data_IF_621469025756
#
_entry.id   IF_621469025756
#
_cell.length_a   1.000
_cell.length_b   1.000
_cell.length_c   1.000
_cell.angle_alpha   90.00
_cell.angle_beta   90.00
_cell.angle_gamma   90.00
#
_symmetry.space_group_name_H-M   'P 1'
#
loop_
_entity.id
_entity.type
_entity.pdbx_description
1 polymer ?
2 non-polymer ?
3 water ?
#
# COMPACT_ATOMS: atom_id res chain seq x y z
N UNK A 24 6.74 12.36 24.85
CA UNK A 24 8.15 12.37 24.37
C UNK A 24 8.56 11.01 23.84
N UNK A 25 9.41 11.00 22.82
CA UNK A 25 9.84 9.73 22.23
C UNK A 25 11.06 9.13 22.89
N UNK A 26 10.95 7.85 23.25
CA UNK A 26 12.07 7.16 23.88
C UNK A 26 13.15 6.88 22.84
N UNK A 27 14.32 6.44 23.30
CA UNK A 27 15.38 6.12 22.36
C UNK A 27 15.03 4.81 21.66
N UNK A 28 14.14 4.04 22.27
CA UNK A 28 13.70 2.77 21.69
C UNK A 28 12.70 3.06 20.58
N UNK A 29 11.98 4.17 20.73
CA UNK A 29 10.98 4.57 19.73
C UNK A 29 11.70 5.21 18.55
N UNK A 30 12.63 6.11 18.86
CA UNK A 30 13.41 6.77 17.81
C UNK A 30 14.06 5.71 16.92
N UNK A 31 14.51 4.63 17.56
CA UNK A 31 15.21 3.55 16.88
C UNK A 31 14.30 2.75 15.97
N UNK A 32 13.04 2.61 16.37
CA UNK A 32 12.06 1.89 15.57
C UNK A 32 11.78 2.67 14.28
N UNK A 33 11.34 3.92 14.46
CA UNK A 33 11.04 4.81 13.35
C UNK A 33 12.21 4.84 12.34
N UNK A 34 13.42 4.97 12.86
CA UNK A 34 14.61 5.02 12.02
C UNK A 34 14.77 3.78 11.16
N UNK A 35 14.82 2.62 11.79
CA UNK A 35 15.00 1.39 11.03
C UNK A 35 13.83 1.14 10.11
N UNK A 36 12.76 1.89 10.32
CA UNK A 36 11.54 1.77 9.53
C UNK A 36 11.65 2.72 8.36
N UNK A 37 12.10 3.94 8.62
CA UNK A 37 12.27 4.93 7.57
C UNK A 37 13.36 4.47 6.61
N UNK A 38 14.38 3.84 7.17
CA UNK A 38 15.50 3.37 6.39
C UNK A 38 15.05 2.32 5.37
N UNK A 39 14.27 1.35 5.82
CA UNK A 39 13.79 0.29 4.95
C UNK A 39 12.90 0.89 3.88
N UNK A 40 12.18 1.94 4.24
CA UNK A 40 11.27 2.62 3.33
C UNK A 40 12.02 3.29 2.17
N UNK A 41 13.09 4.03 2.47
CA UNK A 41 13.83 4.70 1.41
C UNK A 41 14.62 3.69 0.58
N UNK A 42 14.94 2.55 1.17
CA UNK A 42 15.70 1.53 0.46
C UNK A 42 14.87 0.62 -0.42
N UNK A 43 13.56 0.58 -0.20
CA UNK A 43 12.70 -0.31 -0.98
C UNK A 43 11.54 0.38 -1.69
N UNK A 44 11.47 1.69 -1.59
CA UNK A 44 10.39 2.42 -2.23
C UNK A 44 10.95 3.34 -3.31
N UNK A 45 10.73 2.96 -4.56
CA UNK A 45 11.18 3.69 -5.75
C UNK A 45 10.08 4.69 -6.11
N UNK A 46 10.08 5.80 -5.38
CA UNK A 46 9.09 6.86 -5.51
C UNK A 46 8.92 7.48 -6.89
N UNK A 47 9.85 7.21 -7.80
CA UNK A 47 9.76 7.74 -9.16
C UNK A 47 9.62 6.58 -10.15
N UNK A 48 9.30 5.41 -9.62
CA UNK A 48 9.10 4.20 -10.41
C UNK A 48 10.11 3.96 -11.54
N UNK A 49 11.34 4.43 -11.34
CA UNK A 49 12.40 4.25 -12.34
C UNK A 49 12.58 2.84 -12.91
N UNK A 50 12.67 1.83 -12.05
CA UNK A 50 12.90 0.47 -12.53
C UNK A 50 11.65 -0.33 -12.90
N UNK A 51 10.60 0.38 -13.29
CA UNK A 51 9.38 -0.27 -13.69
C UNK A 51 9.27 -0.14 -15.19
N UNK A 52 9.42 -1.25 -15.90
CA UNK A 52 9.33 -1.24 -17.35
C UNK A 52 8.93 -2.60 -17.90
N UNK A 53 8.89 -2.70 -19.23
CA UNK A 53 8.52 -3.95 -19.88
C UNK A 53 7.12 -4.36 -19.43
N UNK A 54 6.28 -3.39 -19.09
CA UNK A 54 4.93 -3.69 -18.66
C UNK A 54 3.93 -3.70 -19.81
N UNK A 55 2.85 -4.44 -19.64
CA UNK A 55 1.82 -4.53 -20.66
C UNK A 55 0.97 -3.26 -20.70
N UNK A 56 0.38 -2.98 -21.86
CA UNK A 56 -0.55 -1.86 -22.00
C UNK A 56 -1.83 -2.30 -22.68
N UNK A 57 -2.86 -1.46 -22.60
CA UNK A 57 -4.09 -1.67 -23.37
C UNK A 57 -3.88 -1.43 -24.86
N UNK A 58 -4.18 -2.43 -25.68
CA UNK A 58 -3.42 -2.69 -26.88
C UNK A 58 -3.88 -1.84 -28.05
N UNK A 59 -3.27 -2.07 -29.21
CA UNK A 59 -3.47 -1.20 -30.37
C UNK A 59 -2.54 0.00 -30.34
N UNK A 91 -14.37 3.06 -12.29
CA UNK A 91 -13.05 3.60 -12.60
C UNK A 91 -13.14 4.76 -13.58
N UNK A 92 -12.81 4.49 -14.84
CA UNK A 92 -12.48 5.55 -15.79
C UNK A 92 -11.12 6.17 -15.47
N UNK A 93 -10.08 5.35 -15.54
CA UNK A 93 -8.71 5.85 -15.42
C UNK A 93 -8.06 6.03 -16.78
N UNK A 94 -7.48 7.21 -17.00
CA UNK A 94 -6.75 7.49 -18.21
C UNK A 94 -5.26 7.34 -17.87
N UNK A 95 -4.50 6.79 -18.81
CA UNK A 95 -3.09 6.56 -18.60
C UNK A 95 -2.28 7.66 -19.28
N UNK A 96 -1.10 7.93 -18.73
CA UNK A 96 -0.20 8.89 -19.35
C UNK A 96 1.21 8.40 -19.13
N UNK A 97 1.99 8.39 -20.23
CA UNK A 97 3.36 7.95 -20.20
C UNK A 97 4.28 9.01 -20.82
N UNK A 98 4.98 9.76 -19.96
CA UNK A 98 5.89 10.81 -20.43
C UNK A 98 7.24 10.24 -20.86
N UNK A 99 7.44 10.17 -22.17
CA UNK A 99 8.67 9.62 -22.70
C UNK A 99 9.92 10.25 -22.15
N UNK A 100 10.99 9.45 -22.06
CA UNK A 100 12.28 9.92 -21.58
C UNK A 100 12.80 11.07 -22.47
N UNK A 101 12.25 11.13 -23.69
CA UNK A 101 12.62 12.13 -24.69
C UNK A 101 11.77 13.37 -24.72
N UNK A 102 10.75 13.42 -23.88
CA UNK A 102 9.90 14.59 -23.87
C UNK A 102 8.51 14.35 -24.42
N UNK A 103 8.34 13.25 -25.16
CA UNK A 103 7.03 12.95 -25.73
C UNK A 103 6.06 12.44 -24.68
N UNK A 104 4.81 12.31 -25.09
CA UNK A 104 3.76 11.83 -24.21
C UNK A 104 2.76 10.94 -24.92
N UNK A 105 2.45 9.80 -24.30
CA UNK A 105 1.47 8.86 -24.82
C UNK A 105 0.30 8.88 -23.85
N UNK A 106 -0.88 9.24 -24.34
CA UNK A 106 -2.09 9.31 -23.51
C UNK A 106 -3.11 8.28 -23.90
N UNK A 107 -3.72 7.64 -22.91
CA UNK A 107 -4.72 6.62 -23.15
C UNK A 107 -6.06 7.00 -22.53
N UNK A 108 -7.12 7.00 -23.34
CA UNK A 108 -8.48 7.15 -22.84
C UNK A 108 -9.26 5.84 -22.98
N UNK A 109 -9.93 5.46 -21.91
CA UNK A 109 -10.62 4.15 -21.86
C UNK A 109 -12.00 4.20 -22.50
N UNK A 110 -12.59 3.03 -22.74
CA UNK A 110 -13.77 2.92 -23.59
C UNK A 110 -15.07 2.84 -22.78
N UNK A 111 -16.19 2.71 -23.48
CA UNK A 111 -17.27 1.83 -23.04
C UNK A 111 -17.73 2.15 -21.63
N UNK A 119 -12.18 -3.74 -18.23
CA UNK A 119 -11.13 -4.70 -18.59
C UNK A 119 -9.93 -4.00 -19.22
N UNK A 120 -9.21 -4.75 -20.06
CA UNK A 120 -8.27 -4.13 -20.99
C UNK A 120 -7.09 -3.51 -20.26
N UNK A 121 -7.38 -2.74 -19.22
CA UNK A 121 -6.34 -2.13 -18.40
C UNK A 121 -5.94 -3.04 -17.25
N UNK A 122 -6.36 -4.30 -17.32
CA UNK A 122 -6.12 -5.25 -16.24
C UNK A 122 -4.67 -5.71 -16.22
N UNK A 123 -4.23 -6.30 -17.32
CA UNK A 123 -2.84 -6.77 -17.43
C UNK A 123 -1.83 -5.75 -16.88
N UNK A 124 -1.95 -4.51 -17.32
CA UNK A 124 -1.06 -3.42 -16.91
C UNK A 124 -1.15 -3.14 -15.42
N UNK A 125 -2.38 -3.01 -14.92
CA UNK A 125 -2.58 -2.75 -13.51
C UNK A 125 -1.99 -3.89 -12.69
N UNK A 126 -2.05 -5.10 -13.23
CA UNK A 126 -1.50 -6.29 -12.57
C UNK A 126 0.03 -6.25 -12.57
N UNK A 127 0.62 -5.60 -13.57
CA UNK A 127 2.06 -5.49 -13.63
C UNK A 127 2.51 -4.42 -12.63
N UNK A 128 1.74 -3.33 -12.56
CA UNK A 128 2.06 -2.25 -11.62
C UNK A 128 2.01 -2.84 -10.22
N UNK A 129 0.96 -3.63 -9.97
CA UNK A 129 0.76 -4.26 -8.68
C UNK A 129 1.91 -5.16 -8.28
N UNK A 130 2.42 -5.96 -9.22
CA UNK A 130 3.54 -6.84 -8.93
C UNK A 130 4.82 -6.06 -8.63
N UNK A 131 5.07 -4.99 -9.37
CA UNK A 131 6.23 -4.13 -9.14
C UNK A 131 6.11 -3.56 -7.72
N UNK A 132 4.90 -3.15 -7.39
CA UNK A 132 4.61 -2.62 -6.07
C UNK A 132 4.79 -3.67 -4.99
N UNK A 133 4.13 -4.82 -5.15
CA UNK A 133 4.25 -5.89 -4.17
C UNK A 133 5.72 -6.18 -3.91
N UNK A 134 6.48 -6.37 -4.99
CA UNK A 134 7.90 -6.67 -4.88
C UNK A 134 8.61 -5.71 -3.93
N UNK A 135 8.26 -4.42 -4.01
CA UNK A 135 8.90 -3.43 -3.16
C UNK A 135 8.53 -3.64 -1.71
N UNK A 136 7.23 -3.84 -1.50
CA UNK A 136 6.64 -4.07 -0.19
C UNK A 136 7.27 -5.29 0.50
N UNK A 137 7.67 -6.28 -0.29
CA UNK A 137 8.28 -7.48 0.25
C UNK A 137 9.71 -7.20 0.65
N UNK A 138 10.41 -6.43 -0.17
CA UNK A 138 11.78 -6.09 0.18
C UNK A 138 11.74 -5.25 1.44
N UNK A 139 10.65 -4.51 1.61
CA UNK A 139 10.43 -3.66 2.77
C UNK A 139 10.39 -4.49 4.05
N UNK A 140 9.61 -5.57 4.00
CA UNK A 140 9.43 -6.45 5.13
C UNK A 140 10.66 -7.25 5.52
N UNK A 141 11.35 -7.80 4.53
CA UNK A 141 12.54 -8.61 4.77
C UNK A 141 13.74 -7.81 5.27
N UNK A 142 13.66 -6.49 5.15
CA UNK A 142 14.75 -5.62 5.57
C UNK A 142 14.55 -5.07 7.00
N UNK A 143 13.37 -5.30 7.56
CA UNK A 143 13.07 -4.86 8.94
C UNK A 143 13.44 -5.97 9.91
N UNK A 144 14.24 -5.64 10.92
CA UNK A 144 14.66 -6.61 11.93
C UNK A 144 13.50 -7.39 12.53
N UNK A 145 12.52 -6.68 13.08
CA UNK A 145 11.37 -7.32 13.71
C UNK A 145 10.72 -8.35 12.80
N UNK A 146 10.77 -8.12 11.49
CA UNK A 146 10.14 -9.05 10.55
C UNK A 146 11.02 -10.27 10.26
N UNK A 147 12.29 -9.99 9.99
CA UNK A 147 13.29 -11.00 9.68
C UNK A 147 13.39 -12.07 10.77
N UNK A 148 13.21 -11.64 12.02
CA UNK A 148 13.33 -12.52 13.19
C UNK A 148 12.10 -13.38 13.50
N UNK A 149 11.15 -13.44 12.59
CA UNK A 149 9.96 -14.29 12.79
C UNK A 149 10.16 -15.57 12.00
N UNK A 150 9.38 -16.61 12.32
CA UNK A 150 9.52 -17.86 11.57
C UNK A 150 9.10 -17.65 10.11
N UNK A 151 9.85 -18.25 9.20
CA UNK A 151 9.56 -18.16 7.77
C UNK A 151 8.06 -18.26 7.48
N UNK A 152 7.42 -19.33 7.95
CA UNK A 152 6.00 -19.53 7.71
C UNK A 152 5.15 -18.30 8.09
N UNK A 153 5.51 -17.65 9.19
CA UNK A 153 4.78 -16.46 9.65
C UNK A 153 5.00 -15.21 8.80
N UNK A 154 6.11 -15.15 8.08
CA UNK A 154 6.39 -14.01 7.23
C UNK A 154 5.49 -14.08 6.01
N UNK A 155 5.28 -15.29 5.51
CA UNK A 155 4.43 -15.50 4.35
C UNK A 155 2.99 -15.23 4.74
N UNK A 156 2.59 -15.69 5.92
CA UNK A 156 1.23 -15.44 6.37
C UNK A 156 0.97 -13.95 6.46
N UNK A 157 1.90 -13.21 7.07
CA UNK A 157 1.75 -11.77 7.24
C UNK A 157 1.73 -11.02 5.90
N UNK A 158 2.67 -11.34 5.02
CA UNK A 158 2.73 -10.69 3.72
C UNK A 158 1.42 -10.91 2.93
N UNK A 159 1.04 -12.17 2.76
CA UNK A 159 -0.19 -12.50 2.05
C UNK A 159 -1.35 -11.72 2.67
N UNK A 160 -1.21 -11.40 3.95
CA UNK A 160 -2.26 -10.67 4.65
C UNK A 160 -2.29 -9.19 4.33
N UNK A 161 -1.13 -8.52 4.39
CA UNK A 161 -1.07 -7.09 4.16
C UNK A 161 -0.63 -6.55 2.80
N UNK A 162 -0.10 -7.39 1.92
CA UNK A 162 0.36 -6.91 0.62
C UNK A 162 -0.53 -5.80 0.04
N UNK A 163 -1.81 -6.10 -0.15
CA UNK A 163 -2.74 -5.10 -0.69
C UNK A 163 -2.70 -3.77 0.06
N UNK A 164 -2.81 -3.85 1.39
CA UNK A 164 -2.85 -2.69 2.26
C UNK A 164 -1.58 -1.85 2.20
N UNK A 165 -0.42 -2.51 2.21
CA UNK A 165 0.85 -1.80 2.16
C UNK A 165 1.04 -1.11 0.83
N UNK A 166 0.51 -1.72 -0.24
CA UNK A 166 0.59 -1.14 -1.57
C UNK A 166 -0.24 0.12 -1.68
N UNK A 167 -1.48 0.05 -1.18
CA UNK A 167 -2.38 1.18 -1.18
C UNK A 167 -1.87 2.32 -0.31
N UNK A 168 -1.19 1.96 0.78
CA UNK A 168 -0.62 2.94 1.69
C UNK A 168 0.46 3.75 0.97
N UNK A 169 1.29 3.05 0.19
CA UNK A 169 2.37 3.68 -0.57
C UNK A 169 1.81 4.43 -1.78
N UNK A 170 0.79 3.83 -2.39
CA UNK A 170 0.16 4.42 -3.56
C UNK A 170 -0.50 5.74 -3.17
N UNK A 171 -0.92 5.86 -1.91
CA UNK A 171 -1.54 7.09 -1.47
C UNK A 171 -0.57 8.27 -1.40
N UNK A 172 0.72 7.98 -1.20
CA UNK A 172 1.68 9.05 -1.13
C UNK A 172 2.02 9.66 -2.50
N UNK A 173 1.65 8.98 -3.58
CA UNK A 173 1.93 9.55 -4.90
C UNK A 173 0.61 10.00 -5.52
N UNK A 174 -0.43 9.98 -4.70
CA UNK A 174 -1.75 10.40 -5.13
C UNK A 174 -1.93 11.89 -4.92
N UNK A 175 -2.56 12.55 -5.89
CA UNK A 175 -2.81 13.99 -5.84
C UNK A 175 -4.33 14.18 -5.75
N UNK A 176 -4.78 14.62 -4.59
CA UNK A 176 -6.21 14.83 -4.37
C UNK A 176 -6.74 16.06 -5.10
N UNK A 177 -5.86 17.01 -5.40
CA UNK A 177 -6.30 18.21 -6.10
C UNK A 177 -6.73 17.83 -7.53
N UNK A 178 -5.87 17.10 -8.23
CA UNK A 178 -6.11 16.70 -9.61
C UNK A 178 -6.64 15.29 -9.81
N UNK A 179 -6.88 14.58 -8.70
CA UNK A 179 -7.39 13.22 -8.76
C UNK A 179 -6.56 12.26 -9.59
N UNK A 180 -5.23 12.34 -9.46
CA UNK A 180 -4.36 11.47 -10.22
C UNK A 180 -3.20 10.88 -9.40
N UNK A 181 -2.77 9.68 -9.79
CA UNK A 181 -1.66 9.00 -9.14
C UNK A 181 -0.38 9.24 -9.97
N UNK A 182 0.50 10.09 -9.42
CA UNK A 182 1.76 10.43 -10.07
C UNK A 182 2.80 9.36 -9.75
N UNK A 183 3.09 8.51 -10.73
CA UNK A 183 4.05 7.43 -10.57
C UNK A 183 5.25 7.56 -11.51
N UNK A 184 6.08 8.57 -11.28
CA UNK A 184 7.23 8.77 -12.14
C UNK A 184 6.76 9.25 -13.50
N UNK A 185 7.15 8.53 -14.55
CA UNK A 185 6.76 8.89 -15.90
C UNK A 185 5.35 8.40 -16.25
N UNK A 186 4.77 7.58 -15.37
CA UNK A 186 3.43 7.08 -15.57
C UNK A 186 2.45 7.89 -14.74
N UNK A 187 1.24 8.04 -15.24
CA UNK A 187 0.20 8.76 -14.54
C UNK A 187 -1.11 8.02 -14.66
N UNK A 188 -1.86 7.96 -13.57
CA UNK A 188 -3.18 7.34 -13.59
C UNK A 188 -4.17 8.42 -13.19
N UNK A 189 -4.81 9.03 -14.18
CA UNK A 189 -5.76 10.09 -13.88
C UNK A 189 -7.18 9.54 -13.78
N UNK A 190 -7.96 10.10 -12.85
CA UNK A 190 -9.36 9.70 -12.68
C UNK A 190 -10.14 10.49 -13.69
N UNK A 191 -11.06 9.84 -14.38
CA UNK A 191 -11.83 10.50 -15.41
C UNK A 191 -13.01 11.29 -14.87
N UNK A 198 -18.00 13.43 -9.33
CA UNK A 198 -16.84 13.52 -8.44
C UNK A 198 -17.21 13.33 -6.97
N UNK A 199 -18.38 12.76 -6.73
CA UNK A 199 -18.81 12.43 -5.38
C UNK A 199 -19.12 10.97 -5.43
N UNK A 200 -18.62 10.37 -6.51
CA UNK A 200 -18.66 8.94 -6.70
C UNK A 200 -17.41 8.46 -5.94
N UNK A 201 -17.21 9.03 -4.75
CA UNK A 201 -16.19 8.56 -3.82
C UNK A 201 -17.13 7.56 -3.12
N UNK A 202 -18.10 7.14 -3.93
CA UNK A 202 -19.09 6.16 -3.59
C UNK A 202 -18.33 4.84 -3.67
N UNK A 203 -17.05 4.95 -4.05
CA UNK A 203 -16.16 3.81 -4.18
C UNK A 203 -15.30 3.83 -2.94
N UNK A 204 -15.41 2.79 -2.12
CA UNK A 204 -14.65 2.70 -0.88
C UNK A 204 -13.19 3.02 -1.01
N UNK A 205 -12.49 2.31 -1.89
CA UNK A 205 -11.07 2.54 -2.10
C UNK A 205 -10.78 3.99 -2.47
N UNK A 206 -11.70 4.62 -3.19
CA UNK A 206 -11.53 6.01 -3.61
C UNK A 206 -11.70 6.98 -2.43
N UNK A 207 -12.77 6.82 -1.67
CA UNK A 207 -12.99 7.68 -0.51
C UNK A 207 -11.85 7.49 0.48
N UNK A 208 -11.25 6.31 0.46
CA UNK A 208 -10.14 6.05 1.36
C UNK A 208 -8.92 6.91 1.00
N UNK A 209 -8.57 6.92 -0.28
CA UNK A 209 -7.43 7.69 -0.73
C UNK A 209 -7.59 9.17 -0.48
N UNK A 210 -8.81 9.68 -0.65
CA UNK A 210 -9.04 11.10 -0.39
C UNK A 210 -8.99 11.41 1.09
N UNK A 211 -9.65 10.56 1.89
CA UNK A 211 -9.64 10.76 3.33
C UNK A 211 -8.23 10.71 3.89
N UNK A 212 -7.48 9.66 3.55
CA UNK A 212 -6.13 9.53 4.04
C UNK A 212 -5.25 10.65 3.54
N UNK A 213 -5.46 11.06 2.29
CA UNK A 213 -4.65 12.14 1.75
C UNK A 213 -4.97 13.44 2.47
N UNK A 214 -6.19 13.56 2.96
CA UNK A 214 -6.60 14.78 3.65
C UNK A 214 -5.88 14.95 4.99
N UNK A 215 -5.63 13.84 5.68
CA UNK A 215 -4.96 13.85 6.97
C UNK A 215 -3.56 14.45 6.90
N UNK A 216 -3.04 14.61 5.69
CA UNK A 216 -1.70 15.17 5.46
C UNK A 216 -0.59 14.64 6.36
N UNK A 217 -0.43 13.32 6.38
CA UNK A 217 0.58 12.67 7.21
C UNK A 217 2.02 12.86 6.75
N UNK A 218 2.95 12.59 7.67
CA UNK A 218 4.39 12.66 7.41
C UNK A 218 4.84 11.27 7.01
N UNK A 219 6.03 11.17 6.42
CA UNK A 219 6.57 9.89 6.00
C UNK A 219 6.65 8.94 7.20
N UNK A 220 7.01 9.46 8.37
CA UNK A 220 7.11 8.63 9.56
C UNK A 220 5.78 7.91 9.82
N UNK A 221 4.71 8.69 9.83
CA UNK A 221 3.38 8.14 10.05
C UNK A 221 3.00 7.08 9.02
N UNK A 222 3.30 7.34 7.74
CA UNK A 222 3.01 6.35 6.71
C UNK A 222 3.77 5.04 6.92
N UNK A 223 5.08 5.09 7.20
CA UNK A 223 5.83 3.86 7.42
C UNK A 223 5.35 3.17 8.70
N UNK A 224 4.88 3.94 9.66
CA UNK A 224 4.38 3.33 10.89
C UNK A 224 3.07 2.61 10.58
N UNK A 225 2.20 3.25 9.80
CA UNK A 225 0.95 2.61 9.39
C UNK A 225 1.28 1.31 8.66
N UNK A 226 2.32 1.33 7.83
CA UNK A 226 2.74 0.14 7.11
C UNK A 226 3.15 -0.96 8.08
N UNK A 227 3.73 -0.58 9.21
CA UNK A 227 4.15 -1.54 10.23
C UNK A 227 2.95 -2.17 10.90
N UNK A 228 2.09 -1.32 11.43
CA UNK A 228 0.90 -1.80 12.10
C UNK A 228 0.15 -2.79 11.21
N UNK A 229 -0.04 -2.41 9.94
CA UNK A 229 -0.75 -3.26 9.00
C UNK A 229 -0.03 -4.58 8.75
N UNK A 230 1.29 -4.51 8.55
CA UNK A 230 2.09 -5.72 8.30
C UNK A 230 2.10 -6.70 9.48
N UNK A 231 2.37 -6.19 10.68
CA UNK A 231 2.39 -7.04 11.85
C UNK A 231 1.00 -7.13 12.48
N UNK A 232 0.10 -7.83 11.82
CA UNK A 232 -1.24 -8.01 12.34
C UNK A 232 -1.33 -9.45 12.81
N UNK A 233 -1.73 -9.65 14.09
CA UNK A 233 -1.84 -11.01 14.64
C UNK A 233 -3.11 -11.68 14.12
N UNK A 234 -4.08 -10.84 13.78
CA UNK A 234 -5.39 -11.26 13.29
C UNK A 234 -5.35 -11.64 11.81
N UNK A 235 -4.40 -12.49 11.41
CA UNK A 235 -4.29 -12.89 10.01
C UNK A 235 -4.12 -14.39 9.81
N UNK A 236 -4.91 -14.96 8.88
CA UNK A 236 -4.87 -16.40 8.58
C UNK A 236 -3.48 -17.04 8.63
N UNK A 237 -3.33 -18.10 9.41
CA UNK A 237 -2.07 -18.82 9.47
C UNK A 237 -0.89 -18.23 10.23
N UNK A 238 -1.16 -17.24 11.08
CA UNK A 238 -0.10 -16.61 11.85
C UNK A 238 0.16 -17.43 13.11
N UNK A 239 1.35 -18.01 13.18
CA UNK A 239 1.71 -18.86 14.31
C UNK A 239 2.10 -18.09 15.56
N UNK A 240 3.03 -17.14 15.45
CA UNK A 240 3.46 -16.35 16.60
C UNK A 240 2.45 -15.28 16.99
N UNK A 241 1.18 -15.66 16.97
CA UNK A 241 0.06 -14.79 17.29
C UNK A 241 0.40 -13.79 18.40
N UNK A 242 1.14 -14.25 19.42
CA UNK A 242 1.48 -13.44 20.58
C UNK A 242 2.55 -12.38 20.30
N UNK A 243 3.63 -12.77 19.64
CA UNK A 243 4.71 -11.85 19.31
C UNK A 243 4.21 -10.74 18.37
N UNK A 244 3.62 -11.17 17.25
CA UNK A 244 3.10 -10.27 16.24
C UNK A 244 2.18 -9.25 16.91
N UNK A 245 1.52 -9.66 17.98
CA UNK A 245 0.60 -8.77 18.71
C UNK A 245 1.35 -7.71 19.53
N UNK A 246 2.35 -8.12 20.30
CA UNK A 246 3.12 -7.19 21.10
C UNK A 246 3.81 -6.20 20.17
N UNK A 247 4.40 -6.71 19.10
CA UNK A 247 5.07 -5.87 18.12
C UNK A 247 4.15 -4.80 17.57
N UNK A 248 2.95 -5.22 17.18
CA UNK A 248 1.97 -4.30 16.64
C UNK A 248 1.63 -3.23 17.67
N UNK A 249 1.50 -3.64 18.93
CA UNK A 249 1.18 -2.70 19.99
C UNK A 249 2.31 -1.68 20.15
N UNK A 250 3.55 -2.13 19.99
CA UNK A 250 4.70 -1.25 20.10
C UNK A 250 4.70 -0.20 19.01
N UNK A 251 4.42 -0.63 17.77
CA UNK A 251 4.37 0.28 16.63
C UNK A 251 3.27 1.32 16.81
N UNK A 252 2.10 0.87 17.28
CA UNK A 252 0.98 1.77 17.52
C UNK A 252 1.30 2.78 18.64
N UNK A 253 2.05 2.33 19.64
CA UNK A 253 2.42 3.23 20.73
C UNK A 253 3.35 4.32 20.20
N UNK A 254 4.37 3.91 19.45
CA UNK A 254 5.35 4.82 18.86
C UNK A 254 4.62 5.86 18.00
N UNK A 255 3.64 5.40 17.21
CA UNK A 255 2.86 6.29 16.37
C UNK A 255 2.11 7.31 17.20
N UNK A 256 1.33 6.79 18.16
CA UNK A 256 0.55 7.60 19.06
C UNK A 256 1.45 8.67 19.69
N UNK A 257 2.69 8.27 20.02
CA UNK A 257 3.64 9.18 20.65
C UNK A 257 4.17 10.21 19.67
N UNK A 258 4.55 9.75 18.49
CA UNK A 258 5.07 10.65 17.48
C UNK A 258 4.07 11.76 17.23
N UNK A 259 2.80 11.41 17.15
CA UNK A 259 1.73 12.38 16.90
C UNK A 259 1.70 13.46 17.98
N UNK A 260 1.67 13.04 19.25
CA UNK A 260 1.58 14.01 20.32
C UNK A 260 2.85 14.81 20.54
N UNK A 261 3.97 14.32 20.03
CA UNK A 261 5.23 15.03 20.18
C UNK A 261 5.46 16.02 19.04
N UNK A 262 4.77 15.85 17.92
CA UNK A 262 4.99 16.73 16.77
C UNK A 262 3.76 17.40 16.19
N UNK A 263 2.58 17.16 16.77
CA UNK A 263 1.36 17.77 16.24
C UNK A 263 0.40 18.20 17.36
N UNK A 264 0.74 19.29 18.06
CA UNK A 264 -0.07 19.81 19.16
C UNK A 264 -1.27 20.65 18.75
N UNK A 265 -1.41 20.93 17.46
CA UNK A 265 -2.51 21.75 16.97
C UNK A 265 -3.87 21.07 16.92
N UNK A 266 -4.94 21.82 17.25
CA UNK A 266 -6.33 21.35 17.27
C UNK A 266 -6.73 20.46 16.10
N UNK A 267 -6.24 20.79 14.91
CA UNK A 267 -6.54 20.04 13.69
C UNK A 267 -6.11 18.58 13.75
N UNK A 268 -5.07 18.32 14.54
CA UNK A 268 -4.52 16.97 14.67
C UNK A 268 -4.99 16.21 15.90
N UNK A 269 -6.01 16.72 16.56
CA UNK A 269 -6.57 16.05 17.73
C UNK A 269 -7.28 14.82 17.19
N UNK A 270 -7.09 13.69 17.85
CA UNK A 270 -7.72 12.43 17.46
C UNK A 270 -7.08 11.82 16.21
N UNK A 271 -5.96 12.42 15.77
CA UNK A 271 -5.26 11.93 14.59
C UNK A 271 -4.89 10.46 14.75
N UNK A 272 -4.31 10.09 15.88
CA UNK A 272 -3.92 8.71 16.10
C UNK A 272 -5.09 7.76 15.93
N UNK A 273 -6.26 8.16 16.43
CA UNK A 273 -7.47 7.34 16.31
C UNK A 273 -8.02 7.30 14.88
N UNK A 274 -7.95 8.43 14.16
CA UNK A 274 -8.45 8.43 12.77
C UNK A 274 -7.60 7.43 12.00
N UNK A 275 -6.28 7.55 12.18
CA UNK A 275 -5.32 6.66 11.54
C UNK A 275 -5.73 5.22 11.83
N UNK A 276 -5.94 4.93 13.11
CA UNK A 276 -6.31 3.60 13.54
C UNK A 276 -7.59 3.09 12.91
N UNK A 277 -8.59 3.95 12.82
CA UNK A 277 -9.85 3.56 12.20
C UNK A 277 -9.60 3.28 10.71
N UNK A 278 -8.83 4.17 10.08
CA UNK A 278 -8.47 4.05 8.66
C UNK A 278 -7.91 2.68 8.33
N UNK A 279 -6.97 2.22 9.16
CA UNK A 279 -6.36 0.92 8.96
C UNK A 279 -7.39 -0.19 9.08
N UNK A 280 -8.46 0.08 9.81
CA UNK A 280 -9.50 -0.92 9.98
C UNK A 280 -10.38 -0.94 8.75
N UNK A 281 -10.69 0.24 8.23
CA UNK A 281 -11.51 0.35 7.03
C UNK A 281 -10.71 -0.36 5.94
N UNK A 282 -9.46 0.05 5.80
CA UNK A 282 -8.58 -0.50 4.78
C UNK A 282 -8.54 -2.03 4.79
N UNK A 283 -8.69 -2.62 5.97
CA UNK A 283 -8.66 -4.07 6.15
C UNK A 283 -9.89 -4.71 5.48
N UNK A 284 -11.03 -4.05 5.61
CA UNK A 284 -12.27 -4.54 4.99
C UNK A 284 -12.21 -4.31 3.50
N UNK A 285 -11.75 -3.15 3.07
CA UNK A 285 -11.64 -2.85 1.65
C UNK A 285 -10.78 -3.93 1.03
N UNK A 286 -9.72 -4.29 1.76
CA UNK A 286 -8.78 -5.32 1.33
C UNK A 286 -9.51 -6.65 1.16
N UNK A 287 -10.38 -6.99 2.12
CA UNK A 287 -11.15 -8.22 2.06
C UNK A 287 -12.09 -8.22 0.87
N UNK A 288 -12.76 -7.09 0.66
CA UNK A 288 -13.73 -6.94 -0.42
C UNK A 288 -13.08 -6.93 -1.82
N UNK A 289 -11.93 -6.29 -1.94
CA UNK A 289 -11.24 -6.24 -3.22
C UNK A 289 -10.63 -7.57 -3.58
N UNK A 290 -10.07 -8.27 -2.61
CA UNK A 290 -9.50 -9.59 -2.90
C UNK A 290 -10.59 -10.40 -3.57
N UNK A 291 -11.77 -10.45 -2.96
CA UNK A 291 -12.89 -11.19 -3.52
C UNK A 291 -13.22 -10.68 -4.92
N UNK A 292 -13.47 -9.38 -5.06
CA UNK A 292 -13.77 -8.84 -6.37
C UNK A 292 -12.72 -9.26 -7.39
N UNK A 293 -11.45 -9.30 -6.97
CA UNK A 293 -10.37 -9.68 -7.87
C UNK A 293 -10.37 -11.17 -8.21
N UNK A 294 -10.60 -12.02 -7.22
CA UNK A 294 -10.62 -13.47 -7.47
C UNK A 294 -11.77 -13.84 -8.38
N UNK A 295 -12.83 -13.04 -8.37
CA UNK A 295 -13.98 -13.30 -9.22
C UNK A 295 -13.63 -12.97 -10.67
N UNK A 296 -12.98 -11.84 -10.88
CA UNK A 296 -12.59 -11.44 -12.24
C UNK A 296 -11.52 -12.38 -12.77
N UNK A 297 -10.72 -12.95 -11.86
CA UNK A 297 -9.65 -13.87 -12.22
C UNK A 297 -10.20 -15.21 -12.68
N UNK A 298 -11.33 -15.60 -12.09
CA UNK A 298 -11.97 -16.87 -12.43
C UNK A 298 -12.51 -16.89 -13.85
N UNK A 299 -13.05 -15.77 -14.30
CA UNK A 299 -13.61 -15.69 -15.64
C UNK A 299 -12.57 -15.18 -16.64
N UNK A 300 -11.74 -14.22 -16.24
CA UNK A 300 -10.73 -13.70 -17.17
C UNK A 300 -9.36 -13.58 -16.51
N UNK A 301 -8.59 -14.67 -16.49
CA UNK A 301 -7.26 -14.71 -15.89
C UNK A 301 -6.33 -13.57 -16.36
N UNK A 302 -5.77 -12.84 -15.38
CA UNK A 302 -4.88 -11.73 -15.66
C UNK A 302 -3.76 -11.67 -14.62
N UNK A 303 -4.05 -12.13 -13.41
CA UNK A 303 -3.09 -12.14 -12.32
C UNK A 303 -1.77 -12.79 -12.70
N UNK A 304 -0.71 -12.17 -12.22
CA UNK A 304 0.65 -12.60 -12.44
C UNK A 304 1.04 -13.72 -11.48
N UNK A 305 2.12 -14.45 -11.80
CA UNK A 305 2.61 -15.54 -10.95
C UNK A 305 2.72 -15.11 -9.49
N UNK A 306 3.26 -13.92 -9.25
CA UNK A 306 3.43 -13.39 -7.90
C UNK A 306 2.09 -13.12 -7.23
N UNK A 307 1.14 -12.59 -7.98
CA UNK A 307 -0.20 -12.31 -7.45
C UNK A 307 -0.92 -13.61 -7.12
N UNK A 308 -0.64 -14.65 -7.90
CA UNK A 308 -1.24 -15.97 -7.69
C UNK A 308 -0.77 -16.49 -6.34
N UNK A 309 0.53 -16.34 -6.11
CA UNK A 309 1.15 -16.78 -4.86
C UNK A 309 0.57 -16.03 -3.67
N UNK A 310 0.35 -14.73 -3.84
CA UNK A 310 -0.20 -13.88 -2.79
C UNK A 310 -1.66 -14.18 -2.53
N UNK A 311 -2.45 -14.30 -3.58
CA UNK A 311 -3.88 -14.58 -3.43
C UNK A 311 -4.18 -16.09 -3.36
N UNK A 312 -3.12 -16.87 -3.21
CA UNK A 312 -3.25 -18.31 -3.07
C UNK A 312 -3.81 -19.14 -4.22
N UNK A 313 -3.25 -19.00 -5.42
CA UNK A 313 -3.67 -19.79 -6.59
C UNK A 313 -2.54 -20.79 -6.84
N UNK A 314 -2.89 -22.03 -7.15
CA UNK A 314 -1.89 -23.09 -7.33
C UNK A 314 -1.34 -23.28 -8.74
N UNK A 315 -1.90 -22.55 -9.69
CA UNK A 315 -1.46 -22.70 -11.07
C UNK A 315 -2.20 -23.87 -11.71
N UNK A 316 -3.10 -24.46 -10.92
CA UNK A 316 -3.93 -25.59 -11.35
C UNK A 316 -5.29 -25.10 -11.82
#
# INVERSE_FOLDING_TARGET
MKKGHHHHHHGSERTGTQPLGVQGLTEEQRMMIRELMDAQMKTFDTTFSHFKNFRLPGVLSSGCELPESLQAPSREEAAKWSQVRKDLCSLKVSLQLRGEDGSVWNYKPPADSGGKEIFSLLPHMADMSTYMFKGIISFAKVISYFRDLPIEDQISLLKGAAFELCQLRFNTVFNAETGTWECGRLSYCLEDTAGGFQQLLLEPMLKFHYMLKKLQLHEEEYVLMQAISLFSPDRPGVLQHRVVDQLQEQFAITLKSYIECNRPQPAHRFLFLKIMAMLTELRSINAQHTQRLLRIQDIHPFATPLMQELFGITGS
#
